data_IF_304261925901
#
_entry.id   IF_304261925901
#
_cell.length_a   1.000
_cell.length_b   1.000
_cell.length_c   1.000
_cell.angle_alpha   90.00
_cell.angle_beta   90.00
_cell.angle_gamma   90.00
#
_symmetry.space_group_name_H-M   'P 1'
#
loop_
_entity.id
_entity.type
_entity.pdbx_description
1 polymer ?
#
# COMPACT_ATOMS: atom_id res chain seq x y z
N UNK A 1 12.98 -4.63 4.62
CA UNK A 1 13.51 -5.32 3.40
C UNK A 1 12.24 -6.55 2.49
N UNK A 2 11.31 -5.89 2.16
CA UNK A 2 10.64 -6.97 0.78
C UNK A 2 11.01 -7.67 -0.37
N UNK A 3 10.59 -6.55 -0.99
CA UNK A 3 11.19 -6.81 -2.78
C UNK A 3 11.79 -5.47 -3.79
N UNK A 4 12.41 -5.38 -5.01
CA UNK A 4 12.69 -4.22 -5.69
C UNK A 4 11.86 -4.29 -7.22
N UNK A 5 11.32 -3.37 -7.99
CA UNK A 5 10.85 -3.57 -8.86
C UNK A 5 10.89 -2.81 -9.63
N UNK A 6 12.05 -2.56 -11.08
CA UNK A 6 12.06 -1.98 -11.66
C UNK A 6 10.76 -0.79 -12.45
N UNK A 7 11.04 0.39 -12.68
CA UNK A 7 9.79 0.84 -12.90
C UNK A 7 10.04 2.38 -14.37
N UNK A 8 9.59 2.13 -15.36
CA UNK A 8 10.25 2.67 -16.42
C UNK A 8 9.86 3.86 -16.49
N UNK A 9 9.14 5.06 -15.45
CA UNK A 9 8.77 5.99 -16.03
C UNK A 9 9.27 7.32 -14.77
N UNK A 10 10.12 8.00 -14.69
CA UNK A 10 10.58 8.03 -16.06
C UNK A 10 11.86 7.25 -15.89
N UNK A 11 12.48 6.56 -14.80
CA UNK A 11 13.26 5.48 -15.01
C UNK A 11 13.98 5.40 -13.06
N UNK A 12 13.16 4.57 -12.42
CA UNK A 12 13.16 4.19 -11.12
C UNK A 12 13.65 2.61 -10.92
N UNK A 13 13.94 3.01 -9.80
CA UNK A 13 13.83 1.44 -9.21
C UNK A 13 13.19 1.55 -7.61
N UNK A 14 12.09 0.50 -7.91
CA UNK A 14 11.09 0.77 -6.32
C UNK A 14 11.97 -0.22 -5.41
N UNK A 15 11.87 0.47 -3.94
CA UNK A 15 12.81 -0.77 -3.08
C UNK A 15 11.23 -0.92 -2.18
N UNK A 16 10.71 -1.79 -1.78
CA UNK A 16 9.74 -2.08 -1.05
C UNK A 16 10.04 -2.57 0.40
N UNK A 17 9.06 -1.84 0.87
CA UNK A 17 9.15 -1.67 2.80
C UNK A 17 8.50 -2.07 3.47
N UNK A 18 8.01 -2.68 4.73
CA UNK A 18 6.95 -3.17 5.44
C UNK A 18 7.20 -1.73 6.68
N UNK A 19 6.74 -1.12 7.15
CA UNK A 19 7.63 -0.68 8.02
C UNK A 19 6.70 -0.13 9.31
N UNK A 20 7.06 -0.02 10.49
CA UNK A 20 5.89 0.14 11.73
C UNK A 20 5.74 1.31 11.98
N UNK A 21 4.89 1.75 12.22
CA UNK A 21 4.83 3.24 12.36
C UNK A 21 4.81 3.78 14.26
N UNK A 22 5.09 4.53 14.97
CA UNK A 22 5.18 4.60 16.20
C UNK A 22 3.69 5.62 16.72
N UNK A 23 2.90 6.22 15.82
CA UNK A 23 1.58 6.74 16.18
C UNK A 23 0.43 6.37 14.80
N UNK A 24 -0.49 6.67 15.03
CA UNK A 24 -1.49 6.42 13.96
C UNK A 24 -2.23 7.68 13.68
N UNK A 25 -1.64 9.12 14.30
CA UNK A 25 -2.04 10.73 13.77
C UNK A 25 -1.30 10.16 12.39
N UNK A 26 -2.58 10.74 11.32
CA UNK A 26 -1.84 11.25 10.13
C UNK A 26 -2.75 12.31 9.58
N UNK A 27 -2.09 13.13 8.69
CA UNK A 27 -2.51 14.14 7.99
C UNK A 27 -1.73 14.03 6.73
N UNK A 28 -2.46 14.59 5.67
CA UNK A 28 -1.88 14.05 3.65
C UNK A 28 -1.21 15.87 3.69
N UNK A 29 -0.25 15.68 3.10
CA UNK A 29 0.12 16.74 2.50
C UNK A 29 -0.56 17.24 1.59
N UNK A 30 -1.65 18.23 1.55
CA UNK A 30 -1.92 18.51 0.28
C UNK A 30 -1.86 18.77 -1.22
N UNK A 31 -0.32 19.04 -1.34
CA UNK A 31 0.34 19.13 -2.28
C UNK A 31 0.85 17.86 -3.24
N UNK A 32 0.83 16.69 -2.46
CA UNK A 32 1.09 15.50 -2.74
C UNK A 32 0.09 14.45 -2.89
N UNK A 33 -1.30 14.17 -1.62
CA UNK A 33 -2.29 13.19 -1.55
C UNK A 33 -2.82 14.21 -1.00
N UNK A 34 -3.92 13.67 -1.84
CA UNK A 34 -5.55 14.32 -1.22
C UNK A 34 -6.41 13.62 -0.12
N UNK A 35 -5.92 12.65 0.15
CA UNK A 35 -6.32 11.78 1.69
C UNK A 35 -5.31 10.71 2.26
N UNK A 36 -5.74 10.52 3.13
CA UNK A 36 -4.71 8.87 4.10
C UNK A 36 -5.97 8.69 4.79
N UNK A 37 -5.37 7.23 4.49
CA UNK A 37 -6.76 6.23 5.63
C UNK A 37 -5.61 4.90 6.04
N UNK A 38 -6.12 4.96 7.57
CA UNK A 38 -5.85 3.90 8.26
C UNK A 38 -6.72 2.22 7.53
N UNK A 39 -6.46 1.29 7.54
CA UNK A 39 -6.91 -0.20 6.97
C UNK A 39 -6.62 -0.98 7.60
N UNK A 40 -7.27 -1.62 8.63
CA UNK A 40 -7.49 -3.02 9.40
C UNK A 40 -7.01 -3.89 8.33
N UNK A 41 -6.03 -5.01 8.77
CA UNK A 41 -6.30 -6.34 8.12
C UNK A 41 -7.24 -6.87 7.20
N UNK A 42 -8.08 -7.36 7.97
CA UNK A 42 -9.45 -7.47 7.17
C UNK A 42 -10.09 -6.20 5.87
N UNK A 43 -10.08 -5.05 6.64
CA UNK A 43 -10.24 -4.18 5.15
C UNK A 43 -9.18 -4.35 4.07
N UNK A 44 -8.35 -4.32 4.07
CA UNK A 44 -7.22 -4.61 2.98
C UNK A 44 -7.47 -5.83 2.06
N UNK A 45 -7.90 -7.04 2.99
CA UNK A 45 -8.43 -8.03 2.36
C UNK A 45 -9.41 -7.80 1.16
N UNK A 46 -10.33 -6.86 2.01
CA UNK A 46 -11.38 -6.49 1.40
C UNK A 46 -11.00 -5.92 0.15
N UNK A 47 -9.95 -4.44 0.53
CA UNK A 47 -9.50 -3.62 -0.79
C UNK A 47 -8.67 -4.77 -1.68
N UNK A 48 -8.18 -5.42 -1.47
CA UNK A 48 -7.39 -6.56 -2.66
C UNK A 48 -8.28 -6.73 -3.26
N UNK A 49 -9.44 -7.69 -2.67
CA UNK A 49 -10.26 -8.17 -3.24
C UNK A 49 -11.48 -7.22 -4.48
N UNK A 50 -11.02 -6.22 -3.99
CA UNK A 50 -12.14 -4.98 -4.89
C UNK A 50 -13.43 -4.82 -3.99
N UNK A 51 -13.60 -4.91 -3.16
CA UNK A 51 -14.96 -5.06 -2.43
C UNK A 51 -15.59 -3.64 -1.35
N UNK A 52 -14.34 -2.83 -1.55
CA UNK A 52 -14.46 -1.63 -1.18
C UNK A 52 -14.93 -0.89 -1.80
N UNK A 53 -15.98 0.26 -1.38
CA UNK A 53 -17.01 1.14 -2.37
C UNK A 53 -15.81 2.30 -2.00
N UNK A 54 -15.57 2.99 -3.60
CA UNK A 54 -15.13 4.58 -3.27
C UNK A 54 -13.04 4.71 -3.55
N UNK A 55 -12.03 3.11 -3.75
CA UNK A 55 -11.69 3.08 -3.41
C UNK A 55 -10.92 1.70 -4.28
N UNK A 56 -9.60 1.22 -4.30
CA UNK A 56 -9.24 0.49 -5.19
C UNK A 56 -7.80 0.00 -4.68
N UNK A 57 -7.81 -0.98 -4.88
CA UNK A 57 -5.97 -1.20 -4.34
C UNK A 57 -5.25 -1.50 -5.60
N UNK A 58 -3.73 -1.51 -5.44
CA UNK A 58 -3.14 -1.26 -7.42
C UNK A 58 -3.38 -2.43 -7.57
N UNK A 59 -2.83 -2.61 -9.20
CA UNK A 59 -2.75 -3.78 -9.97
C UNK A 59 -2.00 -4.87 -9.60
N UNK A 60 -2.40 -5.83 -9.54
CA UNK A 60 -1.86 -7.53 -9.21
C UNK A 60 -0.37 -7.29 -9.71
N UNK A 61 0.08 -6.50 -10.47
CA UNK A 61 1.37 -6.95 -10.73
C UNK A 61 2.73 -5.63 -10.31
N UNK A 62 2.00 -4.34 -9.87
CA UNK A 62 2.62 -3.31 -8.78
C UNK A 62 2.97 -3.61 -7.70
N UNK A 63 4.40 -3.61 -7.20
CA UNK A 63 5.11 -3.81 -6.33
C UNK A 63 3.92 -3.18 -4.90
N UNK A 64 3.53 -2.04 -5.53
CA UNK A 64 2.45 -1.56 -3.82
C UNK A 64 1.72 -2.73 -3.49
N UNK A 65 0.73 -3.29 -4.34
CA UNK A 65 0.01 -4.62 -4.55
C UNK A 65 0.51 -5.54 -3.80
N UNK A 66 1.73 -6.17 -3.92
CA UNK A 66 2.42 -7.08 -3.53
C UNK A 66 2.77 -6.59 -1.73
N UNK A 67 3.32 -5.56 -1.81
CA UNK A 67 3.54 -5.08 -0.07
C UNK A 67 2.16 -4.97 0.89
N UNK A 68 0.75 -4.53 0.35
CA UNK A 68 -0.19 -4.45 0.75
C UNK A 68 -0.87 -6.14 0.90
N UNK A 69 -0.59 -7.49 0.11
CA UNK A 69 -1.23 -8.41 0.05
C UNK A 69 -0.09 -9.17 1.72
N UNK A 70 1.58 -9.27 1.46
CA UNK A 70 2.00 -9.39 2.33
C UNK A 70 1.83 -9.30 3.72
N UNK A 71 2.06 -7.88 4.07
CA UNK A 71 1.20 -7.26 4.98
C UNK A 71 -0.25 -7.82 5.30
N UNK A 72 -1.10 -7.99 4.56
CA UNK A 72 -2.65 -8.09 4.59
C UNK A 72 -2.63 -9.79 5.22
N UNK A 73 -1.89 -10.62 4.88
CA UNK A 73 -1.70 -12.01 4.80
C UNK A 73 -0.82 -12.01 5.83
N UNK A 74 0.16 -11.88 6.45
CA UNK A 74 1.15 -11.87 7.54
C UNK A 74 0.07 -12.27 9.17
N UNK A 75 1.03 -13.06 9.63
CA UNK A 75 0.58 -13.76 10.71
C UNK A 75 0.63 -13.02 12.58
N UNK A 76 1.32 -11.69 11.67
CA UNK A 76 1.82 -10.76 13.33
C UNK A 76 0.47 -9.71 13.87
#
# INVERSE_FOLDING_TARGET
YHSTQPWPYPSSLMIGLIAQVASDEATPDQTELSEVRWFTKPEARDLLAGKVEGTFAPGAMAIAHQLLKAWAESDD
#
